data_IF_175833366056
#
_entry.id   IF_175833366056
#
_cell.length_a   1.000
_cell.length_b   1.000
_cell.length_c   1.000
_cell.angle_alpha   90.00
_cell.angle_beta   90.00
_cell.angle_gamma   90.00
#
_symmetry.space_group_name_H-M   'P 1'
#
loop_
_entity.id
_entity.type
_entity.pdbx_description
1 polymer ?
#
# COMPACT_ATOMS: atom_id res chain seq x y z
N UNK A 1 -49.36 62.45 -38.88
CA UNK A 1 -49.99 61.26 -40.00
C UNK A 1 -49.24 59.35 -39.60
N UNK A 2 -50.64 58.15 -39.42
CA UNK A 2 -50.39 56.97 -38.82
C UNK A 2 -49.28 56.52 -37.90
N UNK A 3 -49.56 56.28 -36.62
CA UNK A 3 -50.92 55.31 -35.83
C UNK A 3 -50.02 54.00 -35.95
N UNK A 4 -50.37 53.67 -34.65
CA UNK A 4 -49.41 52.37 -33.60
C UNK A 4 -49.97 51.01 -34.11
N UNK A 5 -48.90 50.05 -34.52
CA UNK A 5 -49.12 48.89 -34.53
C UNK A 5 -48.84 47.81 -33.65
N UNK A 6 -49.32 47.08 -32.39
CA UNK A 6 -49.54 46.51 -31.17
C UNK A 6 -49.12 45.35 -31.75
N UNK A 7 -48.02 44.48 -31.44
CA UNK A 7 -47.90 42.99 -31.55
C UNK A 7 -47.40 42.78 -29.96
N UNK A 8 -48.79 42.34 -29.58
CA UNK A 8 -49.04 41.44 -27.96
C UNK A 8 -47.91 40.27 -28.38
N UNK A 9 -47.49 39.33 -26.75
CA UNK A 9 -47.31 37.96 -26.25
C UNK A 9 -46.08 37.96 -25.91
N UNK A 10 -45.29 37.54 -24.92
CA UNK A 10 -46.14 36.95 -23.62
C UNK A 10 -45.55 37.46 -22.78
N UNK A 11 -46.57 37.46 -21.66
CA UNK A 11 -46.24 37.77 -20.23
C UNK A 11 -46.06 36.30 -19.38
N UNK A 12 -44.76 36.19 -18.82
CA UNK A 12 -44.61 35.49 -17.92
C UNK A 12 -44.22 35.91 -16.88
N UNK A 13 -45.25 36.21 -16.05
CA UNK A 13 -45.33 36.06 -14.30
C UNK A 13 -43.90 35.03 -13.84
N UNK A 14 -42.65 35.51 -13.13
CA UNK A 14 -43.49 36.33 -11.33
C UNK A 14 -42.46 36.86 -11.48
N UNK A 15 -43.61 37.91 -10.50
CA UNK A 15 -42.11 38.71 -9.41
C UNK A 15 -42.27 38.31 -8.15
N UNK A 16 -41.06 36.94 -8.14
CA UNK A 16 -40.40 36.76 -6.67
C UNK A 16 -39.00 37.56 -6.41
N UNK A 17 -39.01 39.07 -5.89
CA UNK A 17 -37.75 39.36 -5.47
C UNK A 17 -37.81 38.09 -3.92
N UNK A 18 -37.33 37.03 -4.23
CA UNK A 18 -36.16 36.57 -3.10
C UNK A 18 -35.52 37.95 -2.10
N UNK A 19 -35.71 38.23 -0.93
CA UNK A 19 -34.92 39.00 -0.16
C UNK A 19 -33.91 38.38 -0.17
N UNK A 20 -32.61 39.03 -0.79
CA UNK A 20 -31.30 38.34 -0.92
C UNK A 20 -30.99 38.03 0.29
N UNK A 21 -31.28 37.37 1.57
CA UNK A 21 -31.13 37.19 2.73
C UNK A 21 -29.45 37.30 2.73
N UNK A 22 -28.53 38.62 3.32
CA UNK A 22 -27.10 38.91 3.25
C UNK A 22 -26.93 37.52 4.24
N UNK A 23 -25.87 36.49 4.03
CA UNK A 23 -25.43 35.14 4.28
C UNK A 23 -24.44 36.21 4.94
N UNK A 24 -24.40 37.02 6.46
CA UNK A 24 -23.34 37.67 6.81
C UNK A 24 -23.16 36.66 7.75
N UNK A 25 -21.73 35.82 7.89
CA UNK A 25 -21.05 35.23 8.86
C UNK A 25 -21.02 36.12 9.75
N UNK A 26 -21.97 36.07 10.65
CA UNK A 26 -21.25 37.07 11.92
C UNK A 26 -20.62 36.82 13.08
N UNK A 27 -19.74 35.87 12.99
CA UNK A 27 -18.41 35.86 13.44
C UNK A 27 -17.39 35.13 13.20
N UNK A 28 -16.20 36.32 13.30
CA UNK A 28 -14.62 35.65 13.32
C UNK A 28 -14.82 34.65 14.51
N UNK A 29 -14.52 33.56 14.56
CA UNK A 29 -14.89 32.81 15.52
C UNK A 29 -13.98 32.14 15.75
N UNK A 30 -12.74 32.11 14.32
CA UNK A 30 -11.38 32.08 14.78
C UNK A 30 -10.26 32.47 15.19
N UNK A 31 -11.13 33.62 15.29
CA UNK A 31 -9.99 35.07 15.96
C UNK A 31 -9.86 34.22 17.53
N UNK A 32 -10.25 34.28 18.36
CA UNK A 32 -10.17 33.93 19.78
C UNK A 32 -9.30 32.66 19.75
N UNK A 33 -9.72 31.42 19.09
CA UNK A 33 -9.01 30.21 18.59
C UNK A 33 -7.61 30.30 18.38
N UNK A 34 -7.68 30.89 17.50
CA UNK A 34 -5.89 31.41 16.75
C UNK A 34 -5.04 32.06 17.47
N UNK A 35 -5.95 32.70 18.69
CA UNK A 35 -4.95 33.46 19.81
C UNK A 35 -4.63 32.57 20.85
N UNK A 36 -5.41 31.49 21.33
CA UNK A 36 -5.60 30.30 22.31
C UNK A 36 -4.31 29.60 21.34
N UNK A 37 -4.33 29.37 20.38
CA UNK A 37 -3.41 28.35 19.65
C UNK A 37 -1.86 28.96 19.45
N UNK A 38 -1.93 30.11 19.11
CA UNK A 38 -0.86 31.17 19.16
C UNK A 38 0.12 31.02 21.08
N UNK A 39 -0.92 31.37 21.70
CA UNK A 39 -0.57 31.08 23.13
C UNK A 39 0.01 29.88 23.49
N UNK A 40 -0.61 28.96 23.39
CA UNK A 40 -0.27 27.42 23.53
C UNK A 40 1.03 26.78 22.68
N UNK A 41 1.15 27.45 21.36
CA UNK A 41 2.65 27.09 20.68
C UNK A 41 3.91 27.79 20.89
N UNK A 42 3.48 29.04 21.55
CA UNK A 42 4.58 30.05 22.02
C UNK A 42 5.19 29.46 23.63
N UNK A 43 4.48 28.60 24.63
CA UNK A 43 4.38 28.04 26.02
C UNK A 43 4.77 27.08 25.50
N UNK A 44 4.47 26.39 24.53
CA UNK A 44 5.39 24.66 24.47
C UNK A 44 6.59 25.27 23.51
N UNK A 45 6.64 26.28 23.26
CA UNK A 45 8.51 26.39 22.64
C UNK A 45 9.12 26.71 23.95
N UNK A 46 8.68 27.32 24.46
CA UNK A 46 9.29 27.79 26.09
C UNK A 46 9.89 26.77 27.00
N UNK A 47 8.98 25.91 26.99
CA UNK A 47 9.24 24.42 27.28
C UNK A 47 10.28 23.86 26.82
N UNK A 48 9.92 23.54 25.55
CA UNK A 48 11.58 23.14 24.56
C UNK A 48 12.32 23.36 25.00
N UNK A 49 13.00 24.58 25.37
CA UNK A 49 14.33 25.42 25.37
C UNK A 49 14.80 25.18 26.52
N UNK A 50 13.62 25.21 28.15
CA UNK A 50 13.97 24.83 29.15
C UNK A 50 14.92 23.50 29.58
N UNK A 51 13.87 22.34 28.51
CA UNK A 51 14.82 21.09 28.73
C UNK A 51 15.65 20.83 27.63
N UNK A 52 16.14 22.27 26.81
CA UNK A 52 17.47 21.36 25.94
C UNK A 52 18.71 21.72 26.71
N UNK A 53 19.39 20.77 26.36
CA UNK A 53 20.88 20.43 26.96
C UNK A 53 21.31 21.63 27.05
N UNK A 54 21.58 22.01 28.20
CA UNK A 54 22.40 23.43 28.65
C UNK A 54 24.09 22.74 28.62
N UNK A 55 24.72 21.47 29.07
CA UNK A 55 25.16 21.00 29.38
C UNK A 55 26.99 20.92 28.16
N UNK A 56 26.22 20.92 26.77
CA UNK A 56 27.09 20.49 25.61
C UNK A 56 27.31 19.06 25.22
N UNK A 57 27.11 18.36 25.81
CA UNK A 57 27.50 16.98 25.90
C UNK A 57 26.39 16.38 24.98
N UNK A 58 25.29 16.61 24.74
CA UNK A 58 24.31 15.57 23.74
C UNK A 58 24.79 16.82 22.12
N UNK A 59 25.04 15.38 21.02
CA UNK A 59 24.60 15.80 19.50
C UNK A 59 23.46 15.87 19.41
N UNK A 60 22.88 17.09 18.96
CA UNK A 60 21.65 16.61 18.20
C UNK A 60 21.53 15.70 16.90
N UNK A 61 21.00 15.06 16.56
CA UNK A 61 20.93 14.07 15.19
C UNK A 61 20.20 15.08 14.25
N UNK A 62 20.48 15.36 13.11
CA UNK A 62 20.37 16.21 12.34
C UNK A 62 19.20 15.46 10.95
N UNK A 63 18.91 14.43 11.47
CA UNK A 63 18.11 13.42 10.88
C UNK A 63 17.44 12.57 11.67
N UNK A 64 16.04 12.30 10.92
CA UNK A 64 15.22 11.20 11.41
C UNK A 64 15.57 9.81 11.00
N UNK A 65 15.29 8.66 11.23
CA UNK A 65 15.77 7.51 10.68
C UNK A 65 13.69 7.41 10.12
N UNK A 66 13.45 7.13 9.44
CA UNK A 66 12.25 6.79 8.94
C UNK A 66 12.33 5.17 8.59
N UNK A 67 11.31 4.22 9.68
CA UNK A 67 10.87 3.00 8.91
C UNK A 67 11.07 2.82 7.90
N UNK A 68 12.24 1.65 7.23
CA UNK A 68 11.89 1.44 6.18
C UNK A 68 10.72 1.03 5.48
N UNK A 69 10.04 0.89 4.08
CA UNK A 69 9.30 0.58 3.73
C UNK A 69 9.08 -1.36 3.55
N UNK A 70 7.69 -1.48 4.40
CA UNK A 70 7.17 -3.18 4.18
C UNK A 70 8.26 -3.56 3.34
N UNK A 71 8.27 -3.67 2.38
CA UNK A 71 8.20 -4.44 0.66
C UNK A 71 10.24 -4.61 1.01
N UNK A 72 10.64 -3.44 1.58
CA UNK A 72 12.11 -3.36 1.48
C UNK A 72 12.55 -4.71 2.69
N UNK A 73 11.60 -4.23 3.76
CA UNK A 73 11.66 -5.19 5.11
C UNK A 73 11.67 -6.52 5.08
N UNK A 74 10.55 -7.08 3.96
CA UNK A 74 10.14 -7.91 3.94
C UNK A 74 9.66 -8.31 2.07
N UNK A 75 10.57 -8.88 1.73
CA UNK A 75 10.21 -9.00 0.00
C UNK A 75 9.52 -9.86 -0.19
N UNK A 76 8.52 -9.88 -1.24
CA UNK A 76 7.43 -10.53 -1.00
C UNK A 76 7.95 -12.13 -1.74
N UNK A 77 7.01 -13.54 -1.10
CA UNK A 77 7.81 -14.89 -1.31
C UNK A 77 8.41 -15.24 -2.56
N UNK A 78 7.51 -14.79 -3.64
CA UNK A 78 7.82 -14.78 -4.90
C UNK A 78 8.72 -14.27 -5.65
N UNK A 79 9.38 -13.03 -4.90
CA UNK A 79 10.56 -12.37 -4.86
C UNK A 79 11.47 -12.74 -5.24
N UNK A 80 11.95 -14.40 -5.61
CA UNK A 80 13.21 -14.73 -5.56
C UNK A 80 14.52 -14.17 -6.49
N UNK A 81 15.56 -14.49 -5.20
CA UNK A 81 16.84 -13.86 -5.92
C UNK A 81 16.86 -14.92 -6.87
N UNK A 82 17.88 -14.17 -7.86
CA UNK A 82 18.16 -15.28 -9.45
C UNK A 82 18.74 -16.51 -8.98
N UNK A 83 18.46 -17.50 -9.05
CA UNK A 83 19.17 -18.80 -8.44
C UNK A 83 20.49 -18.92 -9.47
N UNK A 84 21.24 -19.73 -8.77
CA UNK A 84 22.35 -20.08 -9.39
C UNK A 84 22.31 -21.59 -10.27
N UNK A 85 22.49 -21.22 -10.89
CA UNK A 85 23.19 -23.00 -12.25
C UNK A 85 22.96 -23.92 -11.36
N UNK A 86 23.41 -24.21 -10.29
CA UNK A 86 23.52 -25.32 -9.41
C UNK A 86 22.19 -25.71 -8.83
N UNK A 87 21.50 -24.46 -8.29
CA UNK A 87 20.21 -24.54 -7.56
C UNK A 87 19.07 -25.35 -8.61
N UNK A 88 19.31 -23.99 -9.95
CA UNK A 88 18.50 -24.22 -10.80
C UNK A 88 18.31 -25.89 -11.19
N UNK A 89 19.46 -26.15 -11.87
CA UNK A 89 19.56 -27.69 -12.35
C UNK A 89 19.49 -29.02 -11.17
N UNK A 90 19.48 -28.71 -10.10
CA UNK A 90 18.50 -29.64 -8.98
C UNK A 90 17.09 -29.68 -9.12
N UNK A 91 16.40 -27.86 -9.51
CA UNK A 91 15.01 -27.87 -9.20
C UNK A 91 14.30 -28.98 -10.42
N UNK A 92 15.39 -28.65 -11.52
CA UNK A 92 14.86 -29.14 -12.79
C UNK A 92 14.49 -30.55 -12.66
N UNK A 93 15.31 -31.34 -11.73
CA UNK A 93 15.71 -32.58 -11.79
C UNK A 93 14.55 -32.64 -10.88
N UNK A 94 13.79 -32.45 -9.52
CA UNK A 94 13.26 -33.01 -8.98
C UNK A 94 11.63 -32.57 -9.37
N UNK A 95 11.92 -31.25 -10.33
CA UNK A 95 10.14 -30.98 -10.89
C UNK A 95 9.21 -32.17 -11.06
N UNK A 96 8.13 -32.47 -10.84
CA UNK A 96 7.01 -33.41 -11.54
C UNK A 96 7.53 -33.39 -12.84
N UNK A 97 7.29 -32.76 -13.82
CA UNK A 97 7.45 -32.69 -15.08
C UNK A 97 8.89 -33.80 -15.15
N UNK A 98 9.53 -33.39 -14.46
CA UNK A 98 11.10 -34.59 -15.24
C UNK A 98 11.32 -35.91 -14.25
N UNK A 99 10.43 -35.82 -13.62
CA UNK A 99 10.47 -37.27 -12.88
C UNK A 99 9.93 -38.61 -13.48
N UNK A 100 11.60 -39.16 -13.63
CA UNK A 100 11.58 -40.22 -14.58
C UNK A 100 10.69 -41.38 -13.96
N UNK A 101 9.66 -42.04 -15.09
CA UNK A 101 8.18 -42.78 -14.52
C UNK A 101 8.99 -43.87 -14.45
N UNK A 102 10.10 -44.26 -15.08
CA UNK A 102 11.01 -45.62 -15.29
C UNK A 102 11.75 -45.92 -14.32
N UNK A 103 12.23 -46.80 -13.65
CA UNK A 103 13.66 -47.34 -12.98
C UNK A 103 14.46 -48.02 -14.12
N UNK A 104 15.72 -47.55 -14.43
CA UNK A 104 16.84 -48.35 -15.30
C UNK A 104 17.71 -49.45 -14.37
N UNK A 105 18.03 -50.40 -14.21
CA UNK A 105 18.64 -51.46 -13.78
C UNK A 105 20.04 -51.22 -14.37
N UNK A 106 21.49 -51.41 -13.14
CA UNK A 106 22.25 -51.93 -14.21
C UNK A 106 22.89 -52.51 -15.80
N UNK A 107 21.54 -53.41 -15.32
CA UNK A 107 21.40 -54.48 -16.79
C UNK A 107 20.85 -53.94 -18.07
N UNK A 108 20.73 -52.60 -17.95
CA UNK A 108 20.01 -51.92 -19.01
C UNK A 108 18.23 -51.84 -19.03
N UNK A 109 18.08 -53.31 -18.99
CA UNK A 109 16.20 -53.24 -18.42
C UNK A 109 15.47 -51.83 -17.75
N UNK A 110 14.32 -51.32 -18.59
CA UNK A 110 13.64 -50.72 -18.14
C UNK A 110 12.18 -51.29 -17.21
N UNK A 111 12.38 -50.44 -16.32
CA UNK A 111 11.25 -50.92 -15.65
C UNK A 111 9.60 -49.47 -15.59
N UNK A 112 8.49 -50.24 -15.86
CA UNK A 112 7.49 -48.96 -15.85
C UNK A 112 7.18 -49.23 -14.11
N UNK A 113 6.47 -47.76 -14.14
CA UNK A 113 6.27 -47.49 -12.94
C UNK A 113 5.12 -48.51 -12.09
N UNK A 114 4.40 -48.90 -12.66
CA UNK A 114 3.45 -50.20 -11.68
C UNK A 114 4.21 -51.54 -11.42
N UNK A 115 5.17 -52.08 -12.23
CA UNK A 115 5.85 -52.94 -12.17
C UNK A 115 7.34 -52.77 -10.85
N UNK A 116 7.81 -51.58 -10.88
CA UNK A 116 8.16 -51.48 -9.30
C UNK A 116 7.48 -50.97 -8.05
N UNK A 117 6.15 -50.57 -8.51
CA UNK A 117 5.13 -50.31 -7.46
C UNK A 117 4.89 -51.57 -6.58
N UNK A 118 4.46 -52.86 -7.93
CA UNK A 118 4.26 -54.18 -7.06
C UNK A 118 6.19 -54.88 -6.71
N UNK A 119 6.80 -54.54 -7.07
CA UNK A 119 8.27 -54.78 -6.52
C UNK A 119 8.59 -54.22 -5.19
N UNK A 120 8.21 -52.63 -5.14
CA UNK A 120 8.45 -51.99 -3.70
C UNK A 120 7.39 -52.47 -2.64
N UNK A 121 6.58 -52.55 -2.72
CA UNK A 121 5.38 -53.52 -2.35
C UNK A 121 5.38 -54.76 -1.49
N UNK A 122 6.19 -55.92 -2.16
CA UNK A 122 6.57 -56.87 -2.05
C UNK A 122 8.19 -56.75 -0.28
N UNK A 123 8.49 -55.76 -0.63
CA UNK A 123 9.83 -55.70 0.51
C UNK A 123 9.46 -54.56 1.32
N UNK A 124 8.13 -53.69 1.24
CA UNK A 124 7.42 -52.66 2.78
C UNK A 124 6.72 -54.10 3.74
N UNK A 125 6.05 -55.63 2.74
CA UNK A 125 5.51 -56.14 3.83
C UNK A 125 6.55 -56.84 4.40
N UNK A 126 7.62 -57.14 4.50
CA UNK A 126 8.67 -57.71 4.91
C UNK A 126 9.40 -57.30 6.28
N UNK A 127 9.38 -56.28 6.10
CA UNK A 127 9.72 -54.97 7.17
C UNK A 127 9.14 -54.88 8.47
#
# INVERSE_FOLDING_TARGET
>A
PQGPQTMLVCQAESQDPCPRIPLHTRYNLDGDRSQELSRFYELTQQHREFYRDKSGKLYPLPYFLLPSKEEEKYPHPLDLPALSAKTRWHLLRVSPENLRTYQTFPSGKRVTPREREIRDSFFEYRA
#
